data_IF_036524318694
#
_entry.id   IF_036524318694
#
_cell.length_a   1.000
_cell.length_b   1.000
_cell.length_c   1.000
_cell.angle_alpha   90.00
_cell.angle_beta   90.00
_cell.angle_gamma   90.00
#
_symmetry.space_group_name_H-M   'P 1'
#
loop_
_entity.id
_entity.type
_entity.pdbx_description
1 polymer ?
#
# COMPACT_ATOMS: atom_id res chain seq x y z
N UNK A 1 1.69 44.76 -22.50
CA UNK A 1 0.94 44.56 -20.94
C UNK A 1 1.35 42.96 -20.82
N UNK A 2 1.70 42.17 -20.10
CA UNK A 2 1.69 40.77 -19.21
C UNK A 2 0.54 40.34 -19.20
N UNK A 3 -0.28 39.72 -19.73
CA UNK A 3 -1.54 38.97 -19.48
C UNK A 3 -1.58 38.48 -18.37
N UNK A 4 -1.80 38.68 -16.97
CA UNK A 4 -1.69 38.54 -15.86
C UNK A 4 -2.76 37.36 -15.51
N UNK A 5 -2.39 36.11 -14.71
CA UNK A 5 -3.68 35.93 -13.95
C UNK A 5 -4.92 36.66 -13.57
N UNK A 6 -5.57 36.98 -13.11
CA UNK A 6 -6.26 37.65 -12.43
C UNK A 6 -7.00 36.80 -11.61
N UNK A 7 -7.09 36.06 -11.16
CA UNK A 7 -8.07 34.94 -10.42
C UNK A 7 -6.85 34.69 -8.67
N UNK A 8 -7.69 35.02 -7.96
CA UNK A 8 -7.37 34.35 -6.81
C UNK A 8 -7.24 33.22 -6.50
N UNK A 9 -6.14 33.07 -5.67
CA UNK A 9 -5.25 31.83 -5.48
C UNK A 9 -6.08 30.46 -5.43
N UNK A 10 -7.03 30.37 -4.41
CA UNK A 10 -8.11 29.24 -4.41
C UNK A 10 -9.01 29.01 -5.25
N UNK A 11 -9.05 29.52 -6.53
CA UNK A 11 -9.93 29.76 -7.28
C UNK A 11 -9.26 29.27 -8.38
N UNK A 12 -7.55 29.72 -8.43
CA UNK A 12 -6.87 28.64 -9.42
C UNK A 12 -6.97 27.07 -8.81
N UNK A 13 -6.48 26.82 -7.33
CA UNK A 13 -6.54 25.91 -6.52
C UNK A 13 -7.42 25.37 -7.24
N UNK A 14 -8.83 25.38 -7.24
CA UNK A 14 -9.84 24.66 -7.28
C UNK A 14 -10.20 24.35 -8.88
N UNK A 15 -9.25 25.28 -9.45
CA UNK A 15 -9.93 25.01 -11.05
C UNK A 15 -8.63 23.51 -11.34
N UNK A 16 -7.57 23.49 -10.76
CA UNK A 16 -6.31 22.82 -11.24
C UNK A 16 -6.98 21.61 -10.82
N UNK A 17 -7.15 21.28 -9.37
CA UNK A 17 -7.60 20.18 -8.66
C UNK A 17 -9.34 19.58 -9.16
N UNK A 18 -9.58 20.22 -9.87
CA UNK A 18 -10.97 19.48 -11.44
C UNK A 18 -10.31 19.15 -12.24
N UNK A 19 -9.46 19.56 -12.71
CA UNK A 19 -8.60 19.17 -13.81
C UNK A 19 -7.39 17.90 -13.81
N UNK A 20 -6.99 18.16 -12.49
CA UNK A 20 -6.27 16.73 -11.79
C UNK A 20 -7.37 15.34 -11.34
N UNK A 21 -8.36 15.92 -11.15
CA UNK A 21 -9.31 14.46 -10.77
C UNK A 21 -10.16 14.11 -11.87
N UNK A 22 -10.22 15.09 -12.95
CA UNK A 22 -10.90 14.92 -13.58
C UNK A 22 -9.83 13.70 -15.25
N UNK A 23 -8.13 14.40 -15.12
CA UNK A 23 -7.35 13.49 -15.78
C UNK A 23 -7.56 12.48 -15.18
N UNK A 24 -6.92 12.32 -13.65
CA UNK A 24 -6.65 10.81 -12.89
C UNK A 24 -8.10 9.85 -12.41
N UNK A 25 -9.16 10.47 -12.88
CA UNK A 25 -10.29 9.73 -13.36
C UNK A 25 -10.19 8.82 -15.18
N UNK A 26 -9.60 9.08 -15.95
CA UNK A 26 -9.83 8.71 -17.15
C UNK A 26 -8.42 7.51 -17.05
N UNK A 27 -8.66 6.29 -17.24
CA UNK A 27 -7.36 5.47 -17.60
C UNK A 27 -5.91 5.69 -17.59
N UNK A 28 -5.60 5.89 -16.61
CA UNK A 28 -4.14 6.37 -16.11
C UNK A 28 -3.58 7.30 -16.92
N UNK A 29 -4.29 8.60 -17.21
CA UNK A 29 -4.26 9.27 -18.03
C UNK A 29 -3.55 10.47 -17.19
N UNK A 30 -1.72 10.84 -17.57
CA UNK A 30 -1.30 11.71 -16.94
C UNK A 30 -1.26 13.05 -18.30
N UNK A 31 -1.68 12.93 -19.22
CA UNK A 31 -1.94 14.20 -20.22
C UNK A 31 -3.20 13.75 -20.99
N UNK A 32 -3.75 14.82 -21.28
CA UNK A 32 -5.20 14.88 -21.70
C UNK A 32 -4.93 16.14 -23.32
N UNK A 33 -5.31 16.17 -24.42
CA UNK A 33 -5.91 17.30 -25.19
C UNK A 33 -6.42 18.71 -24.32
N UNK A 34 -6.23 19.60 -25.02
CA UNK A 34 -6.33 21.00 -23.84
C UNK A 34 -7.72 21.15 -24.63
N UNK A 35 -8.30 20.75 -25.45
CA UNK A 35 -10.11 20.73 -25.61
C UNK A 35 -10.51 19.87 -25.04
N UNK A 36 -9.83 18.33 -24.61
CA UNK A 36 -10.90 17.61 -23.43
C UNK A 36 -10.93 18.45 -22.03
N UNK A 37 -9.83 19.21 -21.64
CA UNK A 37 -9.67 19.75 -20.13
C UNK A 37 -10.22 21.03 -20.28
N UNK A 38 -11.25 21.74 -21.26
CA UNK A 38 -11.85 22.56 -21.41
C UNK A 38 -13.15 22.66 -20.54
N UNK A 39 -13.76 21.59 -20.33
CA UNK A 39 -14.90 21.27 -19.91
C UNK A 39 -14.75 21.25 -18.28
N UNK A 40 -13.92 20.34 -17.72
CA UNK A 40 -13.50 20.17 -16.30
C UNK A 40 -12.98 21.92 -15.56
N UNK A 41 -12.24 22.55 -16.78
CA UNK A 41 -12.42 23.95 -16.17
C UNK A 41 -13.59 24.93 -16.28
N UNK A 42 -14.71 24.89 -16.82
CA UNK A 42 -15.50 25.69 -17.51
C UNK A 42 -16.64 25.34 -16.31
N UNK A 43 -16.77 23.86 -15.85
CA UNK A 43 -17.64 23.84 -14.63
C UNK A 43 -17.32 24.52 -13.04
N UNK A 44 -15.57 24.45 -13.45
CA UNK A 44 -15.43 25.09 -11.83
C UNK A 44 -15.78 27.00 -12.14
N UNK A 45 -14.90 26.95 -13.75
CA UNK A 45 -14.98 28.94 -13.59
C UNK A 45 -16.34 29.36 -13.09
N UNK A 46 -17.82 28.88 -13.77
CA UNK A 46 -18.83 28.90 -13.56
C UNK A 46 -19.74 28.67 -12.08
N UNK A 47 -19.28 27.83 -11.94
CA UNK A 47 -19.69 27.46 -10.12
C UNK A 47 -18.58 28.50 -9.28
N UNK A 48 -17.32 29.24 -9.29
CA UNK A 48 -17.25 30.03 -8.98
C UNK A 48 -17.33 31.46 -9.00
N UNK A 49 -18.56 31.33 -10.06
CA UNK A 49 -19.17 32.40 -11.06
C UNK A 49 -17.61 33.98 -11.34
N UNK A 50 -16.85 33.03 -12.34
CA UNK A 50 -15.85 34.54 -12.98
C UNK A 50 -15.92 34.34 -13.99
N UNK A 51 -16.49 35.49 -14.44
CA UNK A 51 -17.10 36.07 -15.89
C UNK A 51 -15.72 36.46 -16.16
N UNK A 52 -14.90 36.96 -16.32
CA UNK A 52 -13.69 37.25 -17.42
C UNK A 52 -12.37 36.46 -17.75
N UNK A 53 -12.59 35.13 -17.62
CA UNK A 53 -12.07 34.29 -17.44
C UNK A 53 -12.67 33.38 -18.14
N UNK A 54 -11.87 32.75 -19.41
CA UNK A 54 -12.42 31.32 -20.21
C UNK A 54 -11.37 30.65 -20.13
N UNK A 55 -12.21 29.27 -19.84
CA UNK A 55 -11.52 27.77 -19.86
C UNK A 55 -10.02 27.72 -20.81
N UNK A 56 -10.12 27.97 -22.12
CA UNK A 56 -8.77 28.06 -22.76
C UNK A 56 -7.95 29.28 -22.55
N UNK A 57 -8.04 30.26 -22.44
CA UNK A 57 -7.54 31.41 -21.41
C UNK A 57 -6.57 30.67 -20.46
N UNK A 58 -7.67 30.46 -19.40
CA UNK A 58 -6.83 29.72 -18.08
C UNK A 58 -5.65 28.74 -18.65
N UNK A 59 -5.91 27.87 -19.01
CA UNK A 59 -5.07 26.68 -19.41
C UNK A 59 -3.56 27.15 -20.24
N UNK A 60 -3.78 27.98 -21.02
CA UNK A 60 -2.69 28.86 -21.60
C UNK A 60 -1.85 29.56 -20.35
N UNK A 61 -2.31 29.93 -19.59
CA UNK A 61 -1.90 30.71 -18.34
C UNK A 61 -0.98 30.55 -17.16
N UNK A 62 -1.93 28.88 -17.09
CA UNK A 62 -1.43 28.13 -16.06
C UNK A 62 -0.17 27.24 -16.49
N UNK A 63 0.38 26.80 -18.06
CA UNK A 63 1.15 26.55 -18.41
C UNK A 63 2.54 27.51 -19.04
N UNK A 64 1.83 28.89 -19.64
CA UNK A 64 2.92 29.76 -20.00
C UNK A 64 3.59 30.57 -19.13
N UNK A 65 2.87 31.38 -17.94
CA UNK A 65 3.13 31.41 -16.64
C UNK A 65 3.28 31.21 -15.93
N UNK A 66 2.77 30.47 -15.68
CA UNK A 66 2.45 29.10 -14.32
C UNK A 66 3.45 27.89 -13.87
N UNK A 67 3.70 27.88 -15.28
CA UNK A 67 4.48 26.25 -15.35
C UNK A 67 3.89 25.14 -14.46
N UNK A 68 2.29 25.02 -13.98
CA UNK A 68 2.13 24.60 -13.26
C UNK A 68 1.47 23.26 -14.23
N UNK A 69 1.02 23.37 -15.35
CA UNK A 69 0.89 22.69 -16.61
C UNK A 69 2.26 22.49 -17.44
N UNK A 70 2.60 21.47 -18.12
CA UNK A 70 3.48 21.31 -18.93
C UNK A 70 2.89 21.01 -20.84
N UNK A 71 3.53 21.73 -21.41
CA UNK A 71 2.88 21.35 -22.89
C UNK A 71 3.66 19.92 -24.16
N UNK A 72 3.31 19.17 -24.02
CA UNK A 72 3.97 18.06 -25.17
C UNK A 72 3.12 18.12 -26.22
N UNK A 73 3.70 19.15 -27.36
CA UNK A 73 3.83 19.43 -28.82
C UNK A 73 2.69 20.39 -28.61
N UNK A 74 1.48 20.97 -29.50
CA UNK A 74 0.98 22.06 -29.44
C UNK A 74 -0.14 22.09 -28.44
N UNK A 75 -1.18 20.75 -28.51
CA UNK A 75 -1.81 20.71 -27.75
C UNK A 75 -2.48 19.48 -26.51
N UNK A 76 -1.57 19.43 -25.89
CA UNK A 76 -1.30 18.61 -24.89
C UNK A 76 -0.66 18.76 -24.03
N UNK A 77 -1.28 18.94 -22.70
CA UNK A 77 -0.85 19.11 -21.65
C UNK A 77 -0.99 18.04 -20.94
N UNK A 78 -0.04 18.41 -19.55
CA UNK A 78 -0.52 17.17 -17.95
C UNK A 78 0.69 18.39 -17.50
N UNK A 79 0.11 17.68 -15.94
CA UNK A 79 1.23 18.74 -14.55
C UNK A 79 2.90 18.12 -14.93
N UNK A 80 3.79 18.96 -13.96
CA UNK A 80 4.84 18.60 -14.48
C UNK A 80 5.27 17.23 -13.76
N UNK A 81 4.74 17.07 -12.25
CA UNK A 81 5.12 15.19 -12.10
C UNK A 81 3.41 14.78 -11.56
N UNK A 82 3.38 12.85 -11.51
CA UNK A 82 2.28 12.95 -11.28
C UNK A 82 2.04 12.90 -10.17
N UNK A 83 2.70 12.79 -8.92
CA UNK A 83 2.62 12.86 -7.67
C UNK A 83 1.99 14.50 -7.39
N UNK A 84 1.66 15.77 -8.18
CA UNK A 84 1.48 16.97 -8.07
C UNK A 84 -0.18 16.83 -8.91
N UNK A 85 -0.15 15.82 -9.78
CA UNK A 85 -1.50 15.19 -9.97
C UNK A 85 -2.89 14.99 -9.10
N UNK A 86 -1.74 13.49 -8.32
CA UNK A 86 -2.61 12.75 -7.34
C UNK A 86 -2.54 13.59 -6.10
N UNK A 87 -1.78 14.38 -5.67
CA UNK A 87 -2.10 15.42 -4.72
C UNK A 87 -3.39 16.12 -4.78
N UNK A 88 -3.20 16.78 -6.18
CA UNK A 88 -5.07 17.86 -6.43
C UNK A 88 -5.56 16.96 -6.45
N UNK A 89 -5.70 15.73 -6.32
CA UNK A 89 -6.83 14.94 -6.57
C UNK A 89 -7.44 14.35 -5.65
N UNK A 90 -6.22 13.56 -4.92
CA UNK A 90 -7.07 13.41 -3.33
C UNK A 90 -7.32 15.33 -2.55
N UNK A 91 -6.76 16.06 -2.88
CA UNK A 91 -7.21 17.58 -2.30
C UNK A 91 -9.09 17.89 -3.19
N UNK A 92 -9.30 17.20 -4.20
CA UNK A 92 -10.71 17.53 -4.83
C UNK A 92 -11.49 16.15 -4.27
N UNK A 93 -11.18 15.47 -4.28
CA UNK A 93 -12.16 14.38 -3.48
C UNK A 93 -12.38 14.79 -2.10
N UNK A 94 -11.55 15.60 -1.34
CA UNK A 94 -11.62 15.77 -0.12
C UNK A 94 -12.94 17.28 -0.13
N UNK A 95 -12.97 18.05 -1.04
CA UNK A 95 -13.97 18.78 -1.25
C UNK A 95 -15.48 18.33 -2.01
N UNK A 96 -15.81 17.27 -2.07
CA UNK A 96 -16.75 16.65 -2.28
C UNK A 96 -17.73 16.09 -1.50
N UNK A 97 -16.92 16.14 -0.17
CA UNK A 97 -18.06 15.75 1.06
C UNK A 97 -17.69 14.07 0.91
N UNK A 98 -17.03 14.05 1.71
CA UNK A 98 -16.29 12.69 1.98
C UNK A 98 -17.29 12.30 3.18
N UNK A 99 -17.96 12.77 3.21
CA UNK A 99 -19.39 12.41 4.30
C UNK A 99 -20.43 11.56 3.72
N UNK A 100 -20.52 11.70 2.26
CA UNK A 100 -21.47 11.39 0.92
C UNK A 100 -21.09 9.88 1.12
N UNK A 101 -21.49 8.56 1.12
CA UNK A 101 -21.47 7.34 1.41
C UNK A 101 -20.78 6.99 -0.35
N UNK A 102 -21.60 7.57 -1.65
CA UNK A 102 -21.47 6.81 -3.02
C UNK A 102 -19.60 7.25 -3.07
N UNK A 103 -19.01 8.22 -2.75
CA UNK A 103 -17.80 9.05 -3.45
C UNK A 103 -16.85 7.82 -2.95
N UNK A 104 -17.04 7.78 -1.39
CA UNK A 104 -15.85 6.70 -0.77
C UNK A 104 -16.16 5.41 -1.19
N UNK A 105 -17.34 4.77 -1.40
CA UNK A 105 -17.69 3.53 -1.91
C UNK A 105 -16.64 3.60 -3.46
N UNK A 106 -17.02 4.77 -4.40
CA UNK A 106 -16.01 4.57 -5.79
C UNK A 106 -15.02 4.66 -5.80
N UNK A 107 -14.12 5.15 -4.63
CA UNK A 107 -12.81 4.65 -4.27
C UNK A 107 -12.98 3.48 -3.71
N UNK A 108 -13.23 2.96 -2.76
CA UNK A 108 -13.32 1.90 -2.12
C UNK A 108 -13.57 0.35 -3.00
N UNK A 109 -13.76 1.09 -4.48
CA UNK A 109 -13.68 -0.31 -5.46
C UNK A 109 -12.11 -0.20 -6.35
N UNK A 110 -11.28 0.99 -5.74
CA UNK A 110 -10.24 1.21 -6.35
C UNK A 110 -9.17 0.74 -5.61
N UNK A 111 -9.48 0.44 -4.51
CA UNK A 111 -8.31 -0.05 -3.54
C UNK A 111 -7.07 -0.76 -3.68
N UNK A 112 -7.42 -1.47 -4.84
CA UNK A 112 -6.22 -2.03 -5.45
C UNK A 112 -5.68 -1.88 -6.73
N UNK A 113 -6.15 -0.67 -7.00
CA UNK A 113 -5.53 0.03 -8.51
C UNK A 113 -4.40 0.90 -7.88
N UNK A 114 -3.33 -0.20 -8.48
CA UNK A 114 -2.25 0.74 -7.70
C UNK A 114 -1.79 1.95 -8.37
N UNK A 115 -2.81 2.61 -9.67
CA UNK A 115 -3.54 4.09 -10.54
C UNK A 115 -3.95 5.15 -8.93
N UNK A 116 -4.37 4.53 -8.39
CA UNK A 116 -5.18 5.39 -7.15
C UNK A 116 -4.37 5.02 -5.51
N UNK A 117 -3.73 4.58 -5.57
CA UNK A 117 -2.72 4.37 -4.72
C UNK A 117 -2.27 5.29 -3.47
N UNK A 118 -1.43 6.12 -4.49
CA UNK A 118 -1.12 7.41 -3.56
C UNK A 118 -2.21 8.28 -3.76
N UNK A 119 -3.16 8.43 -4.26
CA UNK A 119 -3.98 9.34 -4.23
C UNK A 119 -5.03 8.95 -3.03
N UNK A 120 -5.45 7.44 -2.32
CA UNK A 120 -6.25 7.43 -1.26
C UNK A 120 -4.89 7.84 -0.04
N UNK A 121 -3.56 7.14 -0.66
CA UNK A 121 -2.92 7.66 0.67
C UNK A 121 -2.69 8.91 1.37
N UNK A 122 -2.31 9.98 0.41
CA UNK A 122 -2.56 11.49 0.16
C UNK A 122 -4.22 11.72 1.02
N UNK A 123 -5.03 11.15 0.59
CA UNK A 123 -6.65 11.44 1.28
C UNK A 123 -6.06 11.17 2.50
N UNK A 124 -5.89 9.89 3.40
CA UNK A 124 -5.92 9.42 4.63
C UNK A 124 -4.98 10.24 5.41
N UNK A 125 -3.98 10.68 4.70
CA UNK A 125 -2.97 11.61 5.96
C UNK A 125 -3.83 12.92 6.02
N UNK A 126 -4.32 13.24 5.54
CA UNK A 126 -4.81 14.70 5.91
C UNK A 126 -6.05 14.48 7.26
N UNK A 127 -5.55 15.52 7.90
CA UNK A 127 -5.96 15.31 9.41
C UNK A 127 -7.46 16.66 9.45
N UNK A 128 -8.26 16.94 8.42
CA UNK A 128 -9.12 17.93 9.04
C UNK A 128 -10.26 18.01 7.90
N UNK A 129 -11.43 17.10 8.06
CA UNK A 129 -11.33 16.29 9.01
C UNK A 129 -10.62 14.70 8.67
N UNK A 130 -10.38 13.61 9.80
CA UNK A 130 -9.91 12.65 9.63
C UNK A 130 -11.14 12.01 8.64
N UNK A 131 -10.87 10.92 7.41
CA UNK A 131 -10.88 10.11 6.38
C UNK A 131 -10.62 8.86 6.78
N UNK A 132 -10.11 8.58 7.61
CA UNK A 132 -9.80 6.90 7.80
C UNK A 132 -11.13 6.09 7.99
N UNK A 133 -11.84 6.37 9.08
CA UNK A 133 -13.12 5.89 8.99
C UNK A 133 -13.90 5.45 7.87
N UNK A 134 -14.68 6.84 8.02
CA UNK A 134 -15.82 6.81 6.55
C UNK A 134 -15.11 5.60 5.59
N UNK A 135 -13.96 5.87 5.11
CA UNK A 135 -13.36 5.50 4.09
C UNK A 135 -13.05 3.68 4.63
N UNK A 136 -12.66 3.21 5.27
CA UNK A 136 -12.34 1.91 5.79
C UNK A 136 -13.97 1.47 6.45
N UNK A 137 -15.00 1.98 6.38
CA UNK A 137 -16.35 1.68 6.40
C UNK A 137 -16.88 1.51 4.95
N UNK A 138 -16.64 2.27 3.80
CA UNK A 138 -16.80 1.85 2.79
C UNK A 138 -16.08 0.68 2.21
N UNK A 139 -14.41 0.66 2.51
CA UNK A 139 -14.10 -1.02 2.52
C UNK A 139 -14.48 -2.19 2.97
N UNK A 140 -14.94 -2.24 4.71
CA UNK A 140 -15.11 -3.42 5.41
C UNK A 140 -16.89 -3.87 4.99
N UNK A 141 -17.61 -3.21 4.38
CA UNK A 141 -18.78 -3.62 3.14
C UNK A 141 -18.77 -4.91 2.12
N UNK A 142 -17.06 -4.62 1.57
CA UNK A 142 -16.63 -5.18 0.66
C UNK A 142 -16.51 -6.92 1.05
N UNK A 143 -16.92 -7.80 0.05
CA UNK A 143 -16.45 -9.28 0.75
C UNK A 143 -15.14 -9.57 0.79
N UNK A 144 -13.90 -8.77 0.06
CA UNK A 144 -12.90 -8.87 -0.55
C UNK A 144 -11.37 -8.31 0.89
N UNK A 145 -12.90 -7.78 1.63
CA UNK A 145 -12.06 -7.37 2.98
C UNK A 145 -10.85 -8.25 3.45
N UNK A 146 -11.68 -9.58 3.56
CA UNK A 146 -10.98 -10.77 3.78
C UNK A 146 -9.63 -10.96 2.94
N UNK A 147 -9.27 -10.63 1.70
CA UNK A 147 -8.17 -10.52 1.18
C UNK A 147 -7.31 -9.88 1.52
N UNK A 148 -8.09 -8.37 1.31
CA UNK A 148 -6.94 -7.11 1.25
C UNK A 148 -6.77 -7.42 3.15
N UNK A 149 -7.11 -7.54 4.06
CA UNK A 149 -6.27 -7.54 5.14
C UNK A 149 -4.87 -7.96 5.47
N UNK A 150 -4.79 -8.93 4.74
CA UNK A 150 -3.08 -8.91 4.74
C UNK A 150 -2.09 -7.96 3.64
N UNK A 151 -2.93 -7.30 2.88
CA UNK A 151 -2.11 -6.64 1.74
C UNK A 151 -0.95 -5.27 1.86
N UNK A 152 -0.07 -4.67 1.65
CA UNK A 152 0.98 -3.89 1.41
C UNK A 152 0.02 -2.78 1.21
N UNK A 153 -1.00 -2.65 0.67
CA UNK A 153 -1.57 -1.07 0.51
C UNK A 153 -2.66 -1.09 1.78
N UNK A 154 -3.18 -2.37 2.79
CA UNK A 154 -3.46 -1.73 3.75
C UNK A 154 -2.58 -1.65 4.89
N UNK A 155 -1.38 -2.08 4.45
CA UNK A 155 -0.53 -1.59 5.90
C UNK A 155 0.01 0.06 5.69
N UNK A 156 0.48 0.41 3.92
CA UNK A 156 0.39 1.92 3.61
C UNK A 156 -0.81 2.59 4.55
N UNK A 157 -1.75 2.10 4.18
CA UNK A 157 -3.08 2.69 4.76
C UNK A 157 -3.19 2.82 6.33
N UNK A 158 -2.45 2.25 7.22
CA UNK A 158 -2.34 2.52 8.43
C UNK A 158 -1.41 2.91 8.67
N UNK A 159 -0.26 2.84 8.09
CA UNK A 159 1.43 3.61 8.30
C UNK A 159 1.07 5.36 7.75
N UNK A 160 0.17 5.78 6.46
CA UNK A 160 0.16 7.00 6.05
C UNK A 160 -0.78 7.70 6.71
N UNK A 161 -2.38 6.91 7.55
CA UNK A 161 -3.47 8.02 8.16
C UNK A 161 -2.96 9.00 8.91
N UNK A 162 -3.28 10.33 9.29
CA UNK A 162 -3.80 10.87 10.06
C UNK A 162 -4.00 10.11 11.57
N UNK A 163 -5.04 9.37 11.77
CA UNK A 163 -5.63 9.18 12.77
C UNK A 163 -6.34 7.67 12.42
N UNK A 164 -5.57 6.75 13.36
CA UNK A 164 -6.18 4.94 13.48
C UNK A 164 -7.27 5.14 14.29
N UNK A 165 -7.97 4.15 13.43
CA UNK A 165 -9.39 3.90 14.39
C UNK A 165 -9.88 2.09 14.02
N UNK A 166 -10.04 1.19 15.11
CA UNK A 166 -10.58 0.21 15.35
C UNK A 166 -12.44 0.17 14.62
N UNK A 167 -12.73 1.41 15.32
CA UNK A 167 -14.24 1.77 15.22
C UNK A 167 -14.98 1.47 13.70
N UNK A 168 -13.98 1.07 12.78
CA UNK A 168 -15.03 0.68 11.27
C UNK A 168 -14.91 -1.00 11.62
N UNK A 169 -13.88 -1.41 12.03
CA UNK A 169 -13.74 -2.87 11.82
C UNK A 169 -14.28 -3.73 12.74
N UNK A 170 -14.66 -3.08 14.01
CA UNK A 170 -15.77 -3.50 15.25
C UNK A 170 -16.61 -3.20 14.97
N UNK A 171 -17.67 -2.41 14.40
CA UNK A 171 -18.38 -2.29 14.05
C UNK A 171 -18.96 -3.14 12.49
N UNK A 172 -18.46 -3.45 11.81
CA UNK A 172 -18.21 -4.78 10.48
C UNK A 172 -18.55 -6.02 11.72
N UNK A 173 -18.00 -6.50 12.58
CA UNK A 173 -17.76 -7.04 13.63
C UNK A 173 -18.93 -7.48 14.29
N UNK A 174 -19.62 -6.49 14.86
CA UNK A 174 -20.46 -6.73 15.91
C UNK A 174 -21.75 -6.89 15.23
N UNK A 175 -21.85 -6.87 13.72
CA UNK A 175 -22.99 -6.70 13.01
C UNK A 175 -23.95 -7.99 13.33
N UNK A 176 -25.20 -8.36 12.89
CA UNK A 176 -25.81 -9.47 13.24
C UNK A 176 -26.63 -9.78 11.67
N UNK A 177 -25.91 -9.35 11.11
CA UNK A 177 -26.58 -9.50 9.73
C UNK A 177 -26.02 -10.61 8.88
N UNK A 178 -27.28 -11.63 8.26
CA UNK A 178 -26.61 -12.92 7.72
C UNK A 178 -25.48 -12.66 6.40
N UNK A 179 -24.67 -12.98 5.93
CA UNK A 179 -23.75 -13.27 4.65
C UNK A 179 -22.65 -12.38 5.14
N UNK A 180 -22.15 -11.50 6.07
CA UNK A 180 -20.91 -10.57 6.44
C UNK A 180 -20.03 -11.89 6.97
N UNK A 181 -20.11 -12.78 6.56
CA UNK A 181 -18.78 -13.68 7.27
C UNK A 181 -17.44 -13.36 7.01
N UNK A 182 -17.50 -13.44 5.34
CA UNK A 182 -16.01 -13.33 4.67
C UNK A 182 -15.31 -11.19 5.08
N UNK A 183 -16.22 -10.62 5.55
CA UNK A 183 -16.39 -8.96 6.01
C UNK A 183 -15.69 -9.35 7.39
N UNK A 184 -16.43 -9.87 8.02
CA UNK A 184 -16.05 -10.04 9.41
C UNK A 184 -14.85 -10.50 9.43
N UNK A 185 -14.43 -11.67 8.53
CA UNK A 185 -13.09 -12.38 9.22
C UNK A 185 -11.90 -11.17 8.73
N UNK A 186 -12.21 -10.64 7.70
CA UNK A 186 -11.24 -9.39 7.05
C UNK A 186 -11.07 -8.30 8.38
N UNK A 187 -12.37 -8.04 9.31
CA UNK A 187 -12.70 -7.37 10.16
C UNK A 187 -11.45 -7.53 11.44
N UNK A 188 -11.82 -8.87 11.21
CA UNK A 188 -10.77 -9.80 12.45
C UNK A 188 -9.51 -10.08 12.12
N UNK A 189 -8.72 -9.89 10.95
CA UNK A 189 -7.72 -10.01 10.27
C UNK A 189 -6.79 -8.93 10.67
N UNK A 190 -7.64 -7.54 10.39
CA UNK A 190 -6.97 -6.10 10.46
C UNK A 190 -6.68 -5.89 11.75
N UNK A 191 -7.71 -6.34 12.68
CA UNK A 191 -7.49 -6.17 13.75
C UNK A 191 -6.92 -6.45 14.94
N UNK A 192 -6.21 -7.90 14.35
CA UNK A 192 -5.32 -8.45 14.97
C UNK A 192 -4.06 -8.20 14.84
N UNK A 193 -3.51 -8.02 13.33
CA UNK A 193 -2.49 -7.63 12.91
C UNK A 193 -2.51 -5.87 12.92
N UNK A 194 -3.33 -4.83 12.89
CA UNK A 194 -2.92 -3.64 13.19
C UNK A 194 -3.66 -2.88 14.42
N UNK A 195 -3.69 -3.47 15.09
CA UNK A 195 -5.10 -2.93 16.28
C UNK A 195 -4.56 -4.33 18.06
N UNK A 196 -3.86 -4.65 18.13
CA UNK A 196 -3.54 -6.02 18.41
C UNK A 196 -4.30 -6.11 20.05
N UNK A 197 -4.03 -4.72 20.50
CA UNK A 197 -4.83 -4.53 21.80
C UNK A 197 -6.55 -4.26 21.98
N UNK A 198 -6.52 -3.64 20.66
CA UNK A 198 -8.43 -3.74 20.40
C UNK A 198 -8.64 -5.14 19.99
N UNK A 199 -7.89 -5.92 19.41
CA UNK A 199 -8.18 -7.49 18.48
C UNK A 199 -8.53 -8.65 20.58
N UNK A 200 -7.25 -8.14 21.30
CA UNK A 200 -7.50 -8.60 22.60
C UNK A 200 -8.47 -8.82 23.39
N UNK A 201 -9.17 -7.64 23.20
CA UNK A 201 -10.53 -7.87 24.14
C UNK A 201 -11.51 -7.82 23.68
N UNK A 202 -11.72 -8.77 21.82
CA UNK A 202 -12.78 -9.26 21.53
C UNK A 202 -12.91 -10.68 21.28
N UNK A 203 -12.01 -11.52 22.36
CA UNK A 203 -11.93 -12.84 22.17
C UNK A 203 -13.20 -13.79 22.76
N UNK A 204 -13.45 -13.14 23.60
CA UNK A 204 -15.44 -14.02 24.20
C UNK A 204 -16.38 -13.55 22.62
N UNK A 205 -16.24 -12.36 22.38
CA UNK A 205 -17.26 -12.19 20.99
C UNK A 205 -16.52 -12.98 20.01
N UNK A 206 -15.10 -13.06 19.20
CA UNK A 206 -14.55 -14.18 18.47
C UNK A 206 -15.10 -15.48 18.45
N UNK A 207 -14.97 -16.34 19.65
CA UNK A 207 -14.94 -17.24 20.35
C UNK A 207 -16.22 -18.00 20.25
N UNK A 208 -17.39 -17.15 20.82
CA UNK A 208 -19.09 -17.24 20.05
C UNK A 208 -19.40 -16.56 18.83
N UNK A 209 -18.74 -15.78 17.99
CA UNK A 209 -19.57 -15.36 17.19
C UNK A 209 -20.07 -15.68 16.44
N UNK A 210 -21.51 -15.07 16.07
CA UNK A 210 -22.58 -15.80 15.50
C UNK A 210 -22.28 -16.84 14.14
N UNK A 211 -21.77 -15.85 13.39
CA UNK A 211 -21.08 -15.85 11.61
C UNK A 211 -20.09 -17.32 12.20
N UNK A 212 -19.97 -18.51 11.39
CA UNK A 212 -19.25 -19.98 11.21
C UNK A 212 -17.69 -19.85 10.64
N UNK A 213 -17.36 -18.83 9.71
CA UNK A 213 -16.71 -18.46 9.40
C UNK A 213 -15.64 -17.68 10.15
N UNK A 214 -16.62 -16.79 11.02
CA UNK A 214 -15.42 -16.16 12.20
C UNK A 214 -15.07 -17.31 13.35
N UNK A 215 -16.19 -18.53 13.41
CA UNK A 215 -15.92 -19.21 14.39
C UNK A 215 -14.44 -20.01 13.87
N UNK A 216 -14.80 -20.51 12.50
CA UNK A 216 -13.75 -21.63 12.01
C UNK A 216 -12.37 -20.83 11.78
N UNK A 217 -12.23 -19.64 11.28
CA UNK A 217 -11.27 -18.62 11.36
C UNK A 217 -10.81 -18.18 13.10
N UNK A 218 -10.95 -18.43 14.13
CA UNK A 218 -10.90 -18.46 14.92
C UNK A 218 -10.18 -19.55 15.80
N UNK A 219 -11.00 -20.64 15.57
CA UNK A 219 -10.06 -22.05 16.13
C UNK A 219 -9.40 -22.34 15.24
N UNK A 220 -8.90 -21.80 14.08
CA UNK A 220 -7.95 -21.69 13.21
C UNK A 220 -6.66 -21.73 13.68
N UNK A 221 -6.53 -19.90 14.47
CA UNK A 221 -5.91 -19.46 15.66
C UNK A 221 -5.51 -20.19 16.55
N UNK A 222 -6.43 -21.27 17.30
CA UNK A 222 -6.05 -21.76 18.14
C UNK A 222 -5.61 -23.29 18.06
N UNK A 223 -5.76 -24.09 16.79
CA UNK A 223 -5.34 -25.00 16.24
C UNK A 223 -4.31 -25.33 15.60
N UNK A 224 -3.99 -24.04 15.13
CA UNK A 224 -2.49 -23.82 14.68
C UNK A 224 -1.98 -23.80 16.01
N UNK A 225 -0.75 -24.61 16.72
CA UNK A 225 -0.28 -24.63 17.35
C UNK A 225 0.33 -22.77 17.78
N UNK A 226 0.21 -22.23 18.88
CA UNK A 226 0.67 -21.07 18.94
C UNK A 226 1.70 -20.66 18.01
N UNK A 227 1.40 -19.52 17.28
CA UNK A 227 2.55 -18.35 16.79
C UNK A 227 3.30 -17.73 17.81
N UNK A 228 3.12 -18.44 19.09
CA UNK A 228 3.46 -18.23 20.35
C UNK A 228 4.81 -18.89 20.94
N UNK A 229 5.10 -19.70 19.94
CA UNK A 229 6.85 -20.42 19.75
C UNK A 229 7.44 -20.25 19.19
N UNK A 230 7.21 -20.11 17.89
CA UNK A 230 7.98 -19.71 16.85
C UNK A 230 9.55 -20.38 17.40
N UNK A 231 10.01 -21.71 17.72
CA UNK A 231 11.24 -21.60 18.33
C UNK A 231 12.36 -20.14 17.57
N UNK A 232 12.45 -19.21 18.56
CA UNK A 232 13.73 -18.24 17.63
C UNK A 232 14.87 -18.76 18.06
N UNK A 233 15.50 -19.10 17.57
CA UNK A 233 17.28 -19.02 17.76
C UNK A 233 18.18 -17.78 17.31
N UNK A 234 18.74 -17.05 17.52
CA UNK A 234 19.62 -16.13 17.79
C UNK A 234 20.98 -16.84 17.14
N UNK A 235 21.33 -16.52 15.92
CA UNK A 235 22.84 -17.32 15.27
C UNK A 235 24.07 -16.49 15.89
N UNK A 236 24.68 -17.16 16.86
CA UNK A 236 25.68 -16.05 17.42
C UNK A 236 26.84 -15.51 16.27
N UNK A 237 27.25 -16.30 15.39
CA UNK A 237 27.82 -16.18 14.42
C UNK A 237 27.93 -14.99 13.71
N UNK A 238 26.69 -14.76 13.23
CA UNK A 238 26.18 -14.40 12.08
C UNK A 238 25.25 -12.46 12.66
N UNK A 239 24.74 -12.88 14.13
CA UNK A 239 23.68 -12.52 15.22
C UNK A 239 22.24 -12.29 14.51
N UNK A 240 21.91 -13.67 13.21
CA UNK A 240 20.34 -12.94 12.67
C UNK A 240 19.57 -13.52 14.02
N UNK A 241 18.72 -13.11 13.45
CA UNK A 241 16.45 -14.36 14.24
C UNK A 241 16.59 -15.24 13.06
N UNK A 242 16.71 -16.56 13.70
CA UNK A 242 16.11 -17.58 12.84
C UNK A 242 14.79 -17.81 13.59
N UNK A 243 13.87 -18.21 12.56
CA UNK A 243 12.19 -19.03 12.91
C UNK A 243 12.42 -20.36 12.57
N UNK A 244 11.99 -21.50 13.54
CA UNK A 244 11.82 -23.00 13.36
C UNK A 244 10.37 -22.46 12.19
N UNK A 245 10.50 -23.08 11.07
CA UNK A 245 9.85 -24.15 9.96
C UNK A 245 9.15 -25.47 10.54
N UNK A 246 7.96 -25.67 10.98
CA UNK A 246 7.78 -27.40 11.69
C UNK A 246 7.96 -27.99 9.65
N UNK A 247 8.19 -28.98 9.83
CA UNK A 247 7.92 -30.17 9.17
C UNK A 247 6.40 -30.41 8.51
N UNK A 248 6.13 -30.65 6.89
CA UNK A 248 4.78 -30.72 6.70
C UNK A 248 4.93 -30.54 5.12
N UNK A 249 3.75 -30.42 4.59
CA UNK A 249 3.49 -30.54 3.11
C UNK A 249 2.40 -29.44 2.70
N UNK A 250 2.89 -28.58 1.52
CA UNK A 250 2.52 -27.62 1.34
C UNK A 250 2.10 -27.63 -0.07
N UNK A 251 1.09 -26.58 -0.68
CA UNK A 251 1.40 -27.20 -2.60
C UNK A 251 2.01 -25.31 -2.97
N UNK A 252 2.55 -25.89 -3.60
CA UNK A 252 4.40 -25.31 -4.30
C UNK A 252 3.37 -24.67 -5.87
N UNK A 253 3.77 -23.57 -6.12
CA UNK A 253 3.11 -23.03 -7.69
C UNK A 253 1.87 -22.98 -7.63
N UNK A 254 1.59 -22.43 -8.97
CA UNK A 254 0.47 -22.04 -9.15
C UNK A 254 -0.99 -22.67 -10.14
N UNK A 255 -1.65 -22.97 -9.85
CA UNK A 255 -3.27 -23.95 -11.01
C UNK A 255 -3.78 -22.48 -11.25
N UNK A 256 -3.88 -21.85 -11.52
CA UNK A 256 -4.33 -20.46 -12.26
C UNK A 256 -4.17 -19.37 -12.12
N UNK A 257 -3.28 -18.37 -13.35
CA UNK A 257 -2.57 -17.34 -13.59
C UNK A 257 -0.83 -17.88 -13.39
N UNK A 258 -0.24 -16.96 -12.96
CA UNK A 258 1.46 -16.59 -13.31
C UNK A 258 1.97 -16.78 -14.77
N UNK A 259 3.27 -17.09 -14.56
CA UNK A 259 4.18 -17.39 -15.64
C UNK A 259 4.39 -18.90 -15.73
N UNK A 260 4.74 -19.45 -17.36
CA UNK A 260 4.46 -20.83 -17.30
C UNK A 260 5.74 -21.69 -16.18
N UNK A 261 6.59 -20.73 -15.98
CA UNK A 261 7.93 -21.75 -14.88
C UNK A 261 7.04 -22.13 -13.38
N UNK A 262 5.75 -21.13 -12.86
CA UNK A 262 5.20 -21.18 -12.04
C UNK A 262 4.29 -22.27 -11.81
N UNK A 263 4.08 -22.87 -12.95
CA UNK A 263 3.34 -23.56 -13.01
C UNK A 263 3.58 -25.04 -13.35
N UNK A 264 3.40 -26.52 -12.81
CA UNK A 264 2.09 -26.72 -12.28
C UNK A 264 2.67 -26.76 -10.91
N UNK A 265 0.43 -26.29 -10.62
CA UNK A 265 1.06 -26.56 -8.83
C UNK A 265 1.14 -28.20 -8.46
N UNK A 266 1.65 -28.23 -7.33
CA UNK A 266 2.01 -29.60 -7.20
C UNK A 266 2.18 -29.63 -5.32
N UNK A 267 1.76 -30.82 -4.92
CA UNK A 267 2.36 -31.18 -3.50
C UNK A 267 3.83 -31.09 -3.04
N UNK A 268 4.57 -30.63 -2.12
CA UNK A 268 5.82 -30.51 -1.27
C UNK A 268 6.02 -30.50 -0.71
N UNK A 269 6.75 -31.97 0.46
CA UNK A 269 7.01 -32.25 1.49
C UNK A 269 8.38 -31.64 1.96
N UNK A 270 8.69 -30.97 2.89
CA UNK A 270 9.88 -30.52 3.69
C UNK A 270 9.65 -30.92 5.14
N UNK A 271 11.37 -31.24 5.44
CA UNK A 271 11.41 -31.71 7.07
C UNK A 271 11.86 -30.36 7.67
N UNK A 272 11.37 -30.50 8.86
CA UNK A 272 11.60 -29.02 10.23
C UNK A 272 12.73 -28.37 9.74
N UNK A 273 12.99 -26.95 9.25
CA UNK A 273 14.43 -26.28 9.41
C UNK A 273 13.87 -25.01 9.94
N UNK A 274 15.23 -24.14 9.76
CA UNK A 274 15.28 -22.68 10.29
C UNK A 274 15.28 -21.86 9.35
N UNK A 275 15.13 -20.98 9.51
CA UNK A 275 15.08 -19.56 8.17
C UNK A 275 15.25 -18.59 8.63
N UNK A 276 16.07 -17.29 8.44
CA UNK A 276 15.87 -16.17 8.40
C UNK A 276 15.16 -15.30 8.59
N UNK A 277 14.44 -14.57 10.39
CA UNK A 277 13.22 -13.78 10.14
C UNK A 277 13.19 -12.65 9.23
N UNK A 278 14.03 -11.91 8.79
CA UNK A 278 14.48 -11.60 8.01
C UNK A 278 15.76 -11.24 6.85
N UNK A 279 15.39 -10.80 5.42
CA UNK A 279 16.62 -10.35 4.92
C UNK A 279 18.14 -10.09 5.53
N UNK A 280 19.43 -10.64 5.50
CA UNK A 280 20.39 -10.04 6.30
C UNK A 280 20.69 -8.43 5.87
N UNK A 281 20.97 -8.24 7.27
CA UNK A 281 20.94 -6.41 7.03
C UNK A 281 22.27 -6.17 6.74
N UNK A 282 22.54 -4.77 6.46
CA UNK A 282 24.17 -4.39 6.25
C UNK A 282 24.89 -4.58 7.89
N UNK A 283 24.31 -4.12 8.94
CA UNK A 283 24.75 -4.43 9.98
C UNK A 283 25.51 -6.06 10.04
N UNK A 284 24.87 -7.26 9.80
CA UNK A 284 24.82 -8.45 10.08
C UNK A 284 26.21 -8.82 8.79
N UNK A 285 25.88 -7.98 7.44
CA UNK A 285 26.89 -8.49 6.58
C UNK A 285 28.59 -7.84 7.02
N UNK A 286 28.07 -6.91 7.58
CA UNK A 286 29.01 -5.86 8.11
C UNK A 286 30.11 -6.97 9.09
N UNK A 287 29.29 -8.07 9.72
CA UNK A 287 30.59 -8.85 10.43
C UNK A 287 31.20 -9.95 9.71
N UNK A 288 30.64 -10.61 8.92
CA UNK A 288 31.21 -11.10 7.79
C UNK A 288 32.33 -10.14 7.05
N UNK A 289 31.97 -9.18 7.02
CA UNK A 289 33.00 -8.73 5.63
C UNK A 289 34.39 -8.48 7.02
N UNK A 290 34.13 -7.98 8.50
CA UNK A 290 34.91 -7.66 8.80
C UNK A 290 36.06 -8.55 9.81
N UNK A 291 35.36 -10.39 9.56
CA UNK A 291 35.92 -10.99 9.53
C UNK A 291 36.89 -11.63 8.68
N UNK A 292 36.41 -10.73 7.43
CA UNK A 292 37.01 -11.42 6.03
C UNK A 292 37.63 -9.88 5.20
N UNK A 293 38.57 -9.32 5.80
CA UNK A 293 39.39 -8.20 5.42
C UNK A 293 39.47 -8.36 3.73
N UNK A 294 39.70 -9.29 2.91
CA UNK A 294 39.94 -9.36 1.59
C UNK A 294 39.12 -10.08 1.06
N UNK A 295 37.59 -9.79 1.25
CA UNK A 295 36.87 -10.12 0.31
C UNK A 295 36.44 -8.41 0.03
N UNK A 296 35.85 -8.45 -0.77
CA UNK A 296 35.46 -6.80 -1.61
C UNK A 296 34.42 -6.94 -1.19
N UNK A 297 33.93 -5.68 -0.87
CA UNK A 297 32.46 -4.90 -0.92
C UNK A 297 32.01 -5.07 -1.74
N UNK A 298 30.53 -5.54 -1.37
CA UNK A 298 29.33 -4.55 -2.69
C UNK A 298 28.85 -3.84 -3.08
N UNK A 299 29.44 -3.54 -4.48
CA UNK A 299 29.65 -2.32 -5.15
C UNK A 299 28.72 -1.41 -4.77
N UNK A 300 27.26 -1.79 -4.02
CA UNK A 300 26.60 -0.68 -2.91
C UNK A 300 27.11 -0.05 -2.06
N UNK A 301 28.03 -0.95 -1.78
CA UNK A 301 27.97 -1.00 0.25
C UNK A 301 28.77 0.08 0.57
N UNK A 302 28.92 1.18 -0.18
CA UNK A 302 29.44 2.78 0.20
C UNK A 302 27.91 3.60 0.12
N UNK A 303 27.51 3.48 -0.84
CA UNK A 303 25.85 4.08 -0.79
C UNK A 303 25.17 4.71 0.05
N UNK A 304 24.84 5.79 0.29
CA UNK A 304 24.03 6.50 1.82
C UNK A 304 22.09 5.94 1.71
N UNK A 305 22.18 5.73 0.46
CA UNK A 305 20.77 5.15 0.53
C UNK A 305 20.53 3.63 0.46
N UNK A 306 21.52 3.14 0.93
CA UNK A 306 21.26 1.40 0.72
C UNK A 306 22.43 1.00 2.02
N UNK A 307 23.34 1.90 3.00
CA UNK A 307 24.01 1.37 3.50
C UNK A 307 23.63 1.43 5.58
N UNK A 308 22.62 1.86 5.73
CA UNK A 308 22.03 1.62 6.95
C UNK A 308 22.15 0.71 7.43
N UNK A 309 22.59 0.52 8.84
CA UNK A 309 22.59 -0.56 9.34
C UNK A 309 21.48 -1.73 9.48
N UNK A 310 20.34 -1.19 10.14
CA UNK A 310 19.37 -2.06 9.65
C UNK A 310 18.35 -2.61 8.20
N UNK A 311 18.89 -1.69 7.21
CA UNK A 311 18.70 -2.35 6.19
C UNK A 311 19.24 -3.83 5.42
N UNK A 312 18.49 -4.17 4.71
CA UNK A 312 18.94 -5.56 3.83
C UNK A 312 19.95 -5.06 3.44
N UNK A 313 21.37 -6.03 2.79
CA UNK A 313 22.48 -5.57 1.77
C UNK A 313 21.58 -6.02 0.62
N UNK A 314 21.93 -5.14 -0.16
CA UNK A 314 21.77 -5.37 -1.40
C UNK A 314 23.13 -5.02 -2.48
N UNK A 315 23.43 -5.64 -3.79
CA UNK A 315 24.16 -5.41 -4.72
C UNK A 315 25.00 -6.56 -4.50
N UNK A 316 24.72 -8.20 -3.51
CA UNK A 316 25.51 -9.10 -3.56
C UNK A 316 25.12 -10.37 -4.35
N UNK A 317 25.94 -10.66 -5.32
CA UNK A 317 25.77 -11.58 -5.98
C UNK A 317 25.39 -13.06 -5.55
N UNK A 318 24.63 -14.10 -5.82
CA UNK A 318 25.04 -15.61 -5.28
C UNK A 318 26.02 -16.02 -4.71
N UNK A 319 26.70 -15.71 -5.56
CA UNK A 319 28.11 -16.58 -4.83
C UNK A 319 28.83 -15.78 -3.70
N UNK A 320 28.53 -14.07 -3.70
CA UNK A 320 29.02 -13.56 -2.21
C UNK A 320 27.98 -13.77 -0.96
N UNK A 321 26.81 -14.30 -1.51
CA UNK A 321 25.55 -14.68 -0.57
C UNK A 321 25.84 -16.07 -0.36
N UNK A 322 26.31 -16.98 -0.85
CA UNK A 322 26.92 -18.46 -0.54
C UNK A 322 27.69 -18.11 0.12
N UNK A 323 28.84 -17.33 -0.03
CA UNK A 323 29.93 -17.14 0.70
C UNK A 323 29.72 -16.57 2.84
N UNK A 324 28.54 -15.97 2.69
CA UNK A 324 28.55 -15.41 3.52
C UNK A 324 27.65 -16.52 4.70
N UNK A 325 26.68 -17.29 3.98
CA UNK A 325 26.23 -18.30 4.59
C UNK A 325 27.18 -19.37 4.65
N UNK A 326 28.10 -19.80 3.90
CA UNK A 326 29.10 -20.84 4.27
C UNK A 326 29.95 -20.45 5.68
N UNK A 327 30.78 -19.05 5.45
CA UNK A 327 31.43 -18.39 6.64
C UNK A 327 30.67 -18.78 8.10
N UNK A 328 28.92 -18.18 8.16
CA UNK A 328 28.16 -18.35 8.73
C UNK A 328 27.76 -19.61 9.73
N UNK A 329 28.22 -20.46 8.37
CA UNK A 329 27.56 -22.03 9.25
C UNK A 329 25.90 -22.30 8.62
N UNK A 330 25.24 -21.57 7.55
CA UNK A 330 24.34 -21.83 7.44
C UNK A 330 24.38 -22.08 5.80
N UNK A 331 22.98 -22.32 4.92
CA UNK A 331 23.06 -22.29 3.73
C UNK A 331 21.53 -21.48 3.00
N UNK A 332 21.68 -21.33 1.67
CA UNK A 332 20.78 -20.77 0.90
C UNK A 332 19.72 -21.54 1.24
N UNK A 333 18.24 -20.88 1.09
CA UNK A 333 16.74 -21.88 0.98
C UNK A 333 16.94 -22.37 -0.02
N UNK A 334 16.11 -23.52 -0.37
CA UNK A 334 15.99 -24.22 -1.48
C UNK A 334 14.93 -23.49 -2.06
N UNK A 335 14.20 -23.19 -3.10
CA UNK A 335 13.09 -22.71 -3.88
C UNK A 335 11.92 -23.11 -2.84
N UNK A 336 11.26 -24.63 -2.75
CA UNK A 336 10.41 -24.98 -1.92
C UNK A 336 10.49 -24.56 -0.24
N UNK A 337 12.11 -24.17 -0.07
CA UNK A 337 12.03 -23.59 1.56
C UNK A 337 12.02 -22.05 1.62
N UNK A 338 11.56 -21.70 0.54
CA UNK A 338 11.63 -19.93 0.89
C UNK A 338 9.97 -19.67 -0.23
#
# INVERSE_FOLDING_TARGET
MRDTLTLEPEQVRKILRAVAAWMHGQDQRARAKRDELLEPVREVLERERVADMSADRFLRLVRDDGGLLTGYGVDVYGFMHLGFQEYLTARWLRGLGLDKPAELWGLAKRFEDSWWQEVILLMLAQRNPPVFEPFMRALAKRPELASWADTEMMDLCFTETAVKSATPFVEVLMKSEAGLGEQQVGAAKVLRRKMPEEFARLEGVLAEHPAAEVRAWWSSLQGSGTAGDAEVIVHEKAGIELVRIPAGSFLMGTAVGGLDRERPQHEVTLEAFYMARTPVTNAEYGRYLAANPDVVKPDVWGDRRYNQPEQPVVGVSWDEAKAYCDWAGLLLPTEAQW
#
